data_IF_357906302281
#
_entry.id   IF_357906302281
#
_cell.length_a   1.000
_cell.length_b   1.000
_cell.length_c   1.000
_cell.angle_alpha   90.00
_cell.angle_beta   90.00
_cell.angle_gamma   90.00
#
_symmetry.space_group_name_H-M   'P 1'
#
loop_
_entity.id
_entity.type
_entity.pdbx_description
1 polymer ?
#
# COMPACT_ATOMS: atom_id res chain seq x y z
N UNK A 1 20.73 -24.32 36.41
CA UNK A 1 21.90 -25.07 36.95
C UNK A 1 21.80 -25.19 38.36
N UNK A 2 22.01 -26.15 38.75
CA UNK A 2 21.10 -26.33 40.38
C UNK A 2 21.76 -25.60 41.43
N UNK A 3 21.65 -24.77 42.12
CA UNK A 3 22.25 -23.46 43.18
C UNK A 3 22.53 -24.31 43.93
N UNK A 4 23.89 -25.44 44.14
CA UNK A 4 24.73 -25.56 45.31
C UNK A 4 25.15 -24.72 46.51
N UNK A 5 25.59 -24.52 47.53
CA UNK A 5 25.45 -23.56 48.62
C UNK A 5 26.81 -23.17 48.55
N UNK A 6 27.85 -23.61 47.83
CA UNK A 6 29.16 -23.12 47.41
C UNK A 6 29.10 -21.85 46.33
N UNK A 7 28.03 -21.96 45.37
CA UNK A 7 27.46 -20.93 44.15
C UNK A 7 26.48 -20.14 44.67
N UNK A 8 26.41 -19.91 45.86
CA UNK A 8 24.93 -18.88 46.50
C UNK A 8 25.55 -17.37 46.32
N UNK A 9 26.54 -16.98 46.63
CA UNK A 9 26.67 -15.22 45.82
C UNK A 9 26.62 -15.32 44.14
N UNK A 10 26.55 -16.26 43.43
CA UNK A 10 26.50 -15.91 42.07
C UNK A 10 25.23 -16.52 41.45
N UNK A 11 24.51 -17.48 42.26
CA UNK A 11 23.14 -17.90 41.96
C UNK A 11 22.52 -16.52 42.34
N UNK A 12 22.56 -15.67 43.74
CA UNK A 12 21.29 -14.47 43.99
C UNK A 12 21.73 -13.42 43.16
N UNK A 13 22.94 -13.12 42.33
CA UNK A 13 22.94 -11.96 41.04
C UNK A 13 22.32 -12.93 40.46
N UNK A 14 22.71 -13.54 39.41
CA UNK A 14 21.61 -13.96 38.70
C UNK A 14 20.21 -13.93 38.82
N UNK A 15 19.85 -14.24 39.85
CA UNK A 15 18.50 -14.05 39.75
C UNK A 15 17.65 -12.70 40.03
N UNK A 16 18.93 -11.85 40.78
CA UNK A 16 18.94 -10.23 40.95
C UNK A 16 18.38 -9.76 39.44
N UNK A 17 19.59 -10.44 38.77
CA UNK A 17 19.46 -9.61 36.86
C UNK A 17 18.27 -10.07 36.58
N UNK A 18 17.94 -10.83 36.51
CA UNK A 18 16.45 -12.13 35.96
C UNK A 18 15.29 -11.18 36.48
N UNK A 19 15.10 -10.97 37.89
CA UNK A 19 13.83 -10.03 38.08
C UNK A 19 14.29 -8.40 37.76
N UNK A 20 15.46 -8.02 37.56
CA UNK A 20 15.53 -6.95 37.11
C UNK A 20 15.22 -6.72 35.45
N UNK A 21 15.53 -7.44 34.65
CA UNK A 21 15.27 -7.76 33.45
C UNK A 21 13.57 -7.78 32.91
N UNK A 22 12.81 -8.57 34.21
CA UNK A 22 11.52 -9.18 34.50
C UNK A 22 10.71 -8.30 34.38
N UNK A 23 11.35 -7.03 35.50
CA UNK A 23 10.61 -5.81 35.55
C UNK A 23 10.61 -4.89 34.27
N UNK A 24 11.49 -4.28 33.40
CA UNK A 24 12.26 -3.71 32.82
C UNK A 24 11.08 -4.30 31.67
N UNK A 25 11.34 -5.67 31.05
CA UNK A 25 10.41 -6.29 29.89
C UNK A 25 9.25 -6.28 29.81
N UNK A 26 8.42 -6.33 31.58
CA UNK A 26 6.69 -6.59 31.59
C UNK A 26 6.37 -5.37 30.64
N UNK A 27 6.84 -3.42 30.88
CA UNK A 27 6.01 -2.42 30.08
C UNK A 27 6.19 -3.14 28.64
N UNK A 28 7.17 -3.62 28.10
CA UNK A 28 7.38 -3.38 26.65
C UNK A 28 6.82 -5.23 26.03
N UNK A 29 6.49 -5.91 26.46
CA UNK A 29 5.54 -7.26 26.39
C UNK A 29 4.11 -7.06 25.37
N UNK A 30 3.65 -6.19 26.16
CA UNK A 30 2.22 -5.95 25.55
C UNK A 30 2.83 -5.24 24.23
N UNK A 31 3.74 -4.05 23.87
CA UNK A 31 3.57 -3.65 22.98
C UNK A 31 4.04 -4.36 21.71
N UNK A 32 4.79 -5.54 21.88
CA UNK A 32 5.57 -6.16 21.25
C UNK A 32 4.51 -7.54 20.53
N UNK A 33 3.84 -7.90 21.72
CA UNK A 33 2.26 -8.48 21.63
C UNK A 33 1.42 -8.24 20.38
N UNK A 34 1.16 -6.61 20.86
CA UNK A 34 0.47 -5.62 19.91
C UNK A 34 0.95 -5.89 18.28
N UNK A 35 2.16 -5.38 18.27
CA UNK A 35 3.12 -5.17 16.53
C UNK A 35 3.34 -6.44 16.30
N UNK A 36 3.40 -7.70 16.89
CA UNK A 36 3.39 -9.31 16.74
C UNK A 36 1.64 -10.01 15.85
N UNK A 37 0.55 -9.33 16.63
CA UNK A 37 -0.53 -9.27 16.28
C UNK A 37 -0.66 -8.75 14.88
N UNK A 38 -0.39 -7.53 14.63
CA UNK A 38 -0.66 -5.97 13.45
C UNK A 38 0.11 -6.83 12.46
N UNK A 39 1.09 -7.60 12.73
CA UNK A 39 2.28 -8.04 11.51
C UNK A 39 1.68 -9.27 11.01
N UNK A 40 0.80 -10.22 12.01
CA UNK A 40 0.85 -11.98 11.69
C UNK A 40 -0.50 -11.71 11.05
N UNK A 41 -1.56 -10.88 12.02
CA UNK A 41 -3.59 -10.81 11.57
C UNK A 41 -3.73 -10.33 10.28
N UNK A 42 -4.91 -11.33 9.41
CA UNK A 42 -5.62 -10.50 8.57
C UNK A 42 -6.17 -9.40 8.71
N UNK A 43 -6.36 -8.44 8.15
CA UNK A 43 -7.18 -6.95 8.23
C UNK A 43 -8.48 -7.78 8.28
N UNK A 44 -9.40 -7.32 9.43
CA UNK A 44 -10.98 -7.62 9.88
C UNK A 44 -11.86 -6.83 8.49
N UNK A 45 -11.70 -7.36 7.51
CA UNK A 45 -12.96 -7.20 6.18
C UNK A 45 -13.96 -7.44 6.72
N UNK A 46 -14.60 -8.35 7.55
CA UNK A 46 -15.81 -8.74 7.67
C UNK A 46 -16.56 -7.68 8.76
N UNK A 47 -16.07 -6.66 9.48
CA UNK A 47 -16.57 -5.58 9.67
C UNK A 47 -17.04 -4.40 8.88
N UNK A 48 -16.18 -4.56 7.29
CA UNK A 48 -16.87 -3.67 6.20
C UNK A 48 -17.81 -4.57 5.58
N UNK A 49 -18.28 -5.84 5.49
CA UNK A 49 -19.06 -6.12 4.41
C UNK A 49 -20.46 -5.40 4.14
N UNK A 50 -20.87 -4.80 5.26
CA UNK A 50 -22.08 -4.26 4.52
C UNK A 50 -22.33 -3.08 3.88
N UNK A 51 -21.63 -2.65 3.88
CA UNK A 51 -20.72 -1.52 3.13
C UNK A 51 -20.59 -1.66 2.05
N UNK A 52 -19.44 -2.48 1.81
CA UNK A 52 -19.21 -3.01 0.86
C UNK A 52 -20.58 -3.32 -0.61
N UNK A 53 -21.31 -4.24 0.42
CA UNK A 53 -22.12 -4.59 -0.52
C UNK A 53 -23.27 -3.38 -0.54
N UNK A 54 -23.06 -2.58 -0.29
CA UNK A 54 -23.78 -1.17 -0.58
C UNK A 54 -22.84 -0.46 -1.88
N UNK A 55 -21.85 -0.50 -1.66
CA UNK A 55 -21.04 0.02 -3.01
C UNK A 55 -21.31 -1.00 -4.17
N UNK A 56 -21.25 -2.50 -4.06
CA UNK A 56 -21.64 -3.06 -5.18
C UNK A 56 -23.06 -2.87 -5.79
N UNK A 57 -24.10 -2.78 -4.86
CA UNK A 57 -25.17 -2.40 -5.42
C UNK A 57 -25.20 -0.97 -6.21
N UNK A 58 -24.38 0.25 -5.60
CA UNK A 58 -23.96 1.46 -6.42
C UNK A 58 -23.72 0.95 -7.68
N UNK A 59 -22.43 0.81 -7.65
CA UNK A 59 -21.71 0.21 -8.75
C UNK A 59 -22.91 -0.82 -10.33
N UNK A 60 -23.35 -1.81 -9.52
CA UNK A 60 -24.29 -2.37 -10.05
C UNK A 60 -25.50 -1.68 -11.24
N UNK A 61 -25.82 -0.50 -10.72
CA UNK A 61 -26.66 -0.01 -11.41
C UNK A 61 -25.89 1.08 -12.73
N UNK A 62 -24.84 0.62 -13.07
CA UNK A 62 -24.31 1.19 -14.14
C UNK A 62 -23.86 0.09 -15.08
N UNK A 63 -23.94 -1.38 -15.00
CA UNK A 63 -23.72 -2.37 -15.53
C UNK A 63 -25.16 -2.31 -17.10
N UNK A 64 -26.29 -2.16 -16.37
CA UNK A 64 -27.25 -1.42 -16.98
C UNK A 64 -26.79 -0.83 -18.41
N UNK A 65 -26.02 0.29 -18.11
CA UNK A 65 -26.13 1.57 -19.36
C UNK A 65 -24.85 0.94 -19.68
N UNK A 66 -23.85 0.75 -19.02
CA UNK A 66 -22.74 -0.34 -20.09
C UNK A 66 -22.89 -1.21 -21.13
N UNK A 67 -23.85 -2.23 -20.94
CA UNK A 67 -24.54 -3.38 -21.82
C UNK A 67 -25.28 -2.66 -22.66
N UNK A 68 -25.92 -1.89 -22.23
CA UNK A 68 -27.14 -0.41 -23.49
C UNK A 68 -25.93 -0.14 -24.18
N UNK A 69 -24.76 0.71 -23.96
CA UNK A 69 -24.08 1.42 -24.68
C UNK A 69 -23.47 0.29 -25.75
N UNK A 70 -22.84 -0.79 -25.09
CA UNK A 70 -22.03 -1.91 -25.61
C UNK A 70 -23.08 -2.30 -27.08
N UNK A 71 -24.27 -2.99 -26.23
CA UNK A 71 -25.10 -2.87 -27.02
C UNK A 71 -25.71 -2.29 -28.51
N UNK A 72 -25.48 -1.12 -28.71
CA UNK A 72 -26.04 0.33 -29.33
C UNK A 72 -24.88 0.30 -30.37
N UNK A 73 -23.40 0.52 -29.60
CA UNK A 73 -21.95 0.15 -30.59
C UNK A 73 -21.60 -0.61 -31.15
N UNK A 74 -22.74 -2.33 -31.16
CA UNK A 74 -22.47 -3.35 -31.57
C UNK A 74 -23.30 -3.12 -33.11
N UNK A 75 -24.52 -2.77 -32.79
CA UNK A 75 -25.90 -2.54 -34.17
C UNK A 75 -25.19 -1.48 -34.70
N UNK A 76 -24.80 -0.15 -34.28
CA UNK A 76 -24.25 0.67 -35.32
C UNK A 76 -23.47 0.19 -36.41
N UNK A 77 -21.88 -0.52 -35.55
CA UNK A 77 -20.67 -0.84 -36.26
C UNK A 77 -21.18 -1.60 -37.18
N UNK A 78 -21.90 -2.40 -37.86
CA UNK A 78 -22.49 -3.09 -38.89
C UNK A 78 -21.55 -2.78 -39.97
N UNK A 79 -21.20 -1.81 -40.32
CA UNK A 79 -20.88 -1.36 -41.55
C UNK A 79 -19.54 -1.47 -41.65
N UNK A 80 -18.47 -1.09 -40.29
CA UNK A 80 -17.00 -1.32 -40.56
C UNK A 80 -16.55 -2.21 -39.06
N UNK A 81 -15.59 -3.18 -39.58
CA UNK A 81 -14.95 -4.36 -39.73
C UNK A 81 -14.06 -3.86 -37.94
N UNK A 82 -13.60 -3.23 -38.16
CA UNK A 82 -12.91 -2.53 -36.75
C UNK A 82 -13.73 -2.07 -35.61
N UNK A 83 -14.58 -1.41 -36.23
CA UNK A 83 -15.74 -0.85 -34.81
C UNK A 83 -16.22 -1.82 -34.03
N UNK A 84 -16.89 -3.21 -34.91
CA UNK A 84 -17.67 -3.83 -35.14
C UNK A 84 -16.28 -4.63 -33.50
N UNK A 85 -15.07 -5.15 -33.89
CA UNK A 85 -14.23 -5.80 -32.90
C UNK A 85 -14.05 -5.05 -31.62
N UNK A 86 -13.84 -3.62 -31.70
CA UNK A 86 -14.13 -2.94 -30.57
C UNK A 86 -15.36 -3.22 -29.95
N UNK A 87 -16.44 -3.26 -30.59
CA UNK A 87 -18.17 -3.23 -29.51
C UNK A 87 -18.19 -5.03 -28.96
N UNK A 88 -17.21 -5.86 -29.51
CA UNK A 88 -17.61 -6.75 -28.65
C UNK A 88 -16.41 -6.88 -27.61
N UNK A 89 -15.04 -6.28 -27.87
CA UNK A 89 -14.36 -6.02 -26.58
C UNK A 89 -14.88 -5.36 -25.36
N UNK A 90 -15.44 -4.19 -25.76
CA UNK A 90 -16.53 -3.77 -24.91
C UNK A 90 -16.97 -4.09 -24.35
N UNK A 91 -18.22 -5.29 -25.13
CA UNK A 91 -19.10 -6.12 -24.10
C UNK A 91 -18.17 -6.86 -23.16
N UNK A 92 -17.29 -8.03 -23.88
CA UNK A 92 -16.58 -8.91 -23.17
C UNK A 92 -16.13 -8.01 -21.68
N UNK A 93 -15.54 -7.28 -22.04
CA UNK A 93 -14.91 -6.41 -20.81
C UNK A 93 -16.16 -6.26 -19.65
N UNK A 94 -17.46 -5.78 -20.21
CA UNK A 94 -18.09 -5.25 -19.38
C UNK A 94 -18.78 -6.47 -18.69
N UNK A 95 -18.83 -8.06 -19.09
CA UNK A 95 -19.44 -9.43 -18.80
C UNK A 95 -18.13 -9.50 -17.43
N UNK A 96 -17.15 -9.43 -17.73
CA UNK A 96 -15.63 -9.97 -17.33
C UNK A 96 -15.70 -8.95 -15.21
N UNK A 97 -15.90 -7.55 -15.74
CA UNK A 97 -16.11 -6.42 -14.94
C UNK A 97 -17.47 -7.26 -13.84
N UNK A 98 -18.73 -7.24 -14.28
CA UNK A 98 -20.09 -8.07 -13.53
C UNK A 98 -19.24 -9.03 -12.71
N UNK A 99 -18.67 -9.86 -13.13
CA UNK A 99 -18.11 -11.26 -12.53
C UNK A 99 -17.00 -10.81 -11.22
N UNK A 100 -16.13 -10.00 -12.11
CA UNK A 100 -14.84 -9.70 -10.75
C UNK A 100 -15.39 -8.55 -9.72
N UNK A 101 -16.10 -8.19 -10.07
CA UNK A 101 -16.67 -6.79 -9.06
C UNK A 101 -17.26 -7.60 -8.03
N UNK A 102 -18.47 -8.86 -8.27
CA UNK A 102 -18.90 -9.22 -7.45
C UNK A 102 -18.16 -10.48 -6.38
N UNK A 103 -17.20 -10.70 -7.11
CA UNK A 103 -16.06 -11.69 -6.86
C UNK A 103 -15.19 -11.11 -5.88
N UNK A 104 -15.15 -9.21 -5.55
CA UNK A 104 -13.72 -8.89 -5.46
C UNK A 104 -14.09 -8.96 -3.90
N UNK A 105 -14.69 -8.99 -2.78
CA UNK A 105 -14.52 -9.36 -1.62
C UNK A 105 -13.64 -10.25 -1.59
N UNK A 106 -14.29 -11.85 -2.13
CA UNK A 106 -13.35 -13.25 -1.77
C UNK A 106 -11.67 -13.05 -1.98
N UNK A 107 -12.00 -12.28 -3.46
CA UNK A 107 -10.22 -11.79 -3.96
C UNK A 107 -10.16 -10.89 -2.72
N UNK A 108 -10.19 -9.91 -2.48
CA UNK A 108 -9.58 -9.27 -1.46
C UNK A 108 -9.29 -10.13 0.21
N UNK A 109 -10.26 -10.57 0.53
CA UNK A 109 -9.88 -11.17 1.60
C UNK A 109 -8.50 -12.61 1.27
N UNK A 110 -8.63 -13.17 0.50
CA UNK A 110 -7.64 -14.35 -0.14
C UNK A 110 -6.19 -13.48 -0.57
N UNK A 111 -6.27 -12.11 -0.51
CA UNK A 111 -4.94 -11.55 -0.81
C UNK A 111 -4.80 -11.02 0.34
N UNK A 112 -5.68 -10.73 1.57
CA UNK A 112 -5.07 -10.18 2.36
C UNK A 112 -4.77 -11.52 3.55
N UNK A 113 -5.09 -12.79 3.47
CA UNK A 113 -4.84 -13.41 4.15
C UNK A 113 -3.52 -14.52 3.35
N UNK A 114 -3.22 -14.06 2.25
CA UNK A 114 -1.96 -14.80 1.53
C UNK A 114 -1.22 -13.71 2.26
N UNK A 115 -1.19 -12.52 2.25
CA UNK A 115 -0.05 -11.51 2.96
C UNK A 115 0.33 -11.49 4.14
N UNK A 116 -0.80 -11.84 5.04
CA UNK A 116 -0.70 -12.43 6.85
C UNK A 116 -0.25 -13.33 6.72
N UNK A 117 -0.20 -14.82 5.87
CA UNK A 117 -0.08 -15.23 6.19
C UNK A 117 2.11 -15.84 6.06
N UNK A 118 1.78 -15.32 4.83
CA UNK A 118 3.32 -15.30 4.19
C UNK A 118 4.02 -14.14 5.45
N UNK A 119 3.79 -13.17 5.54
CA UNK A 119 4.30 -11.92 6.95
C UNK A 119 4.37 -13.27 8.29
N UNK A 120 3.05 -14.08 8.87
CA UNK A 120 3.13 -14.52 9.73
C UNK A 120 4.68 -16.15 9.99
N UNK A 121 4.93 -16.53 8.70
CA UNK A 121 5.91 -17.62 7.93
C UNK A 121 7.22 -17.27 8.39
N UNK A 122 7.44 -15.49 8.08
CA UNK A 122 8.37 -14.88 8.41
C UNK A 122 8.71 -14.70 9.83
N UNK A 123 7.80 -13.79 10.27
CA UNK A 123 7.73 -13.18 11.67
C UNK A 123 8.19 -15.20 12.85
N UNK A 124 7.80 -16.41 12.14
CA UNK A 124 8.11 -17.38 13.06
C UNK A 124 9.61 -18.11 13.13
N UNK A 125 9.88 -17.51 11.74
CA UNK A 125 11.84 -17.72 11.76
C UNK A 125 12.54 -16.83 12.85
N UNK A 126 11.63 -15.62 13.57
CA UNK A 126 12.46 -14.53 14.09
C UNK A 126 12.84 -15.28 15.59
N UNK A 127 14.10 -15.02 16.23
CA UNK A 127 13.82 -15.65 17.56
C UNK A 127 13.47 -14.91 18.59
N UNK A 128 11.91 -14.89 19.44
CA UNK A 128 11.79 -14.01 20.33
C UNK A 128 12.30 -13.32 20.96
N UNK A 129 13.69 -13.52 21.38
CA UNK A 129 14.85 -13.04 22.35
C UNK A 129 15.19 -11.86 22.01
N UNK A 130 15.12 -11.70 20.03
CA UNK A 130 15.42 -10.55 19.60
C UNK A 130 15.10 -8.78 20.20
N UNK A 131 13.65 -9.12 20.35
CA UNK A 131 13.11 -8.05 20.76
C UNK A 131 12.87 -7.54 22.42
N UNK A 132 13.55 -8.53 23.34
CA UNK A 132 13.82 -8.43 24.24
C UNK A 132 15.46 -7.86 24.84
N UNK A 133 15.10 -6.82 26.19
CA UNK A 133 16.39 -6.71 26.83
C UNK A 133 17.26 -7.89 27.34
N UNK A 134 18.36 -8.16 27.00
CA UNK A 134 19.15 -9.20 27.90
C UNK A 134 20.22 -8.90 28.52
N UNK A 135 20.81 -9.09 29.78
CA UNK A 135 21.62 -8.67 30.46
C UNK A 135 22.97 -9.99 30.15
N UNK A 136 23.58 -9.51 28.91
CA UNK A 136 24.54 -10.74 28.71
C UNK A 136 26.13 -10.19 28.62
N UNK A 137 26.27 -8.60 28.90
CA UNK A 137 27.39 -7.85 29.58
C UNK A 137 26.75 -6.86 30.65
N UNK A 138 27.79 -6.29 31.75
CA UNK A 138 27.37 -5.81 32.46
C UNK A 138 27.74 -4.36 31.55
N UNK A 139 28.63 -4.00 30.69
CA UNK A 139 28.35 -2.92 30.10
C UNK A 139 27.33 -2.86 29.11
N UNK A 140 26.88 -3.55 28.73
CA UNK A 140 25.60 -3.35 27.81
C UNK A 140 24.32 -2.70 28.94
N UNK A 141 24.17 -3.37 30.33
CA UNK A 141 23.16 -3.17 31.45
C UNK A 141 23.06 -1.51 30.82
N UNK A 142 24.22 -0.87 31.59
CA UNK A 142 24.33 0.97 31.16
C UNK A 142 23.74 1.32 30.12
N UNK A 143 23.93 0.66 29.14
CA UNK A 143 23.03 1.16 27.26
C UNK A 143 22.21 0.76 27.58
N UNK A 144 21.81 0.16 27.44
CA UNK A 144 19.87 -0.76 27.65
C UNK A 144 19.31 0.16 28.43
N UNK A 145 19.28 0.51 29.61
CA UNK A 145 18.90 1.88 30.65
C UNK A 145 19.04 3.32 30.17
N UNK A 146 19.93 3.47 29.17
CA UNK A 146 19.97 4.56 28.32
C UNK A 146 19.33 4.88 27.54
N UNK A 147 19.11 3.95 26.42
CA UNK A 147 18.56 3.64 25.53
C UNK A 147 16.99 3.16 25.72
N UNK A 148 16.46 2.44 26.73
CA UNK A 148 15.57 2.08 27.08
C UNK A 148 13.88 2.93 26.99
N UNK A 149 14.36 4.10 27.15
CA UNK A 149 13.11 5.06 27.14
C UNK A 149 13.21 5.63 25.79
N UNK A 150 14.30 5.51 24.68
CA UNK A 150 14.19 5.64 23.13
C UNK A 150 13.37 4.65 22.65
N UNK A 151 13.79 3.01 23.04
CA UNK A 151 13.31 2.29 22.75
C UNK A 151 11.31 1.65 22.96
N UNK A 152 11.04 1.96 24.42
CA UNK A 152 9.70 2.47 24.46
C UNK A 152 9.43 2.78 23.20
N UNK A 153 9.37 4.07 23.36
CA UNK A 153 8.85 5.55 22.52
C UNK A 153 8.95 5.18 21.08
N UNK A 154 9.85 4.25 20.96
CA UNK A 154 10.02 3.61 19.14
C UNK A 154 9.07 2.91 18.95
N UNK A 155 8.77 1.99 19.90
CA UNK A 155 7.79 0.80 19.78
C UNK A 155 6.17 1.36 20.07
N UNK A 156 6.39 2.22 20.38
CA UNK A 156 4.90 3.20 20.36
C UNK A 156 4.58 3.85 19.14
N UNK A 157 5.71 4.35 18.72
CA UNK A 157 5.66 4.55 17.35
C UNK A 157 5.29 3.79 16.32
N UNK A 158 5.53 2.54 16.32
CA UNK A 158 5.61 1.45 15.73
C UNK A 158 3.95 0.61 15.73
N UNK A 159 3.86 0.57 16.76
CA UNK A 159 2.69 0.61 17.57
C UNK A 159 0.80 1.13 16.29
N UNK A 160 1.30 2.46 16.83
CA UNK A 160 0.24 3.76 15.60
C UNK A 160 0.76 3.51 14.47
N UNK A 161 2.17 3.51 14.20
CA UNK A 161 2.42 3.23 12.35
C UNK A 161 1.31 1.54 11.98
N UNK A 162 1.61 0.72 12.68
CA UNK A 162 1.22 -0.58 11.99
C UNK A 162 -0.44 -0.77 12.32
N UNK A 163 -0.83 0.12 13.26
CA UNK A 163 -2.39 0.43 13.75
C UNK A 163 -3.19 1.19 12.17
N UNK A 164 -2.06 2.02 11.88
CA UNK A 164 -2.66 3.18 10.77
C UNK A 164 -3.03 2.29 9.52
N UNK A 165 -1.98 1.54 9.31
CA UNK A 165 -1.61 0.67 8.17
C UNK A 165 -2.52 -0.66 8.23
N UNK A 166 -3.00 -1.61 9.65
CA UNK A 166 -4.30 -2.11 9.20
C UNK A 166 -5.55 -1.70 9.20
N UNK A 167 -5.78 -0.40 9.94
CA UNK A 167 -7.03 0.34 9.60
C UNK A 167 -7.49 0.87 7.58
N UNK A 168 -6.31 1.02 7.43
CA UNK A 168 -6.17 1.63 5.82
C UNK A 168 -6.38 0.07 5.24
N UNK A 169 -5.68 -0.97 5.74
CA UNK A 169 -5.78 -2.27 4.50
C UNK A 169 -7.61 -2.41 5.22
N UNK A 170 -8.04 -2.68 6.27
CA UNK A 170 -9.69 -2.85 6.35
C UNK A 170 -10.34 -1.88 5.74
N UNK A 171 -10.08 -0.43 5.16
CA UNK A 171 -11.22 0.50 4.52
C UNK A 171 -10.79 -0.50 3.48
N UNK A 172 -9.46 -0.90 2.68
CA UNK A 172 -9.05 -0.79 1.53
C UNK A 172 -10.47 -1.90 0.71
N UNK A 173 -10.91 -2.65 1.69
CA UNK A 173 -12.10 -3.30 0.68
C UNK A 173 -13.36 -3.00 0.23
N UNK A 174 -13.62 -1.53 0.62
CA UNK A 174 -14.45 -0.74 -0.08
C UNK A 174 -14.06 0.06 -1.20
N UNK A 175 -12.58 -0.04 -1.40
CA UNK A 175 -12.07 0.88 -2.51
C UNK A 175 -11.98 -0.19 -3.86
N UNK A 176 -11.53 -0.99 -3.26
CA UNK A 176 -11.45 -3.14 -4.36
C UNK A 176 -12.23 -2.81 -5.28
N UNK A 177 -13.56 -3.11 -4.66
CA UNK A 177 -14.52 -2.86 -5.97
C UNK A 177 -14.77 -1.97 -7.09
N UNK A 178 -14.24 -0.79 -6.45
CA UNK A 178 -13.92 0.20 -7.64
C UNK A 178 -12.85 0.36 -8.07
N UNK A 179 -11.75 -0.32 -7.65
CA UNK A 179 -10.68 -0.22 -8.62
C UNK A 179 -11.10 -1.32 -9.84
N UNK A 180 -11.29 -2.21 -9.23
CA UNK A 180 -12.00 -3.03 -10.84
C UNK A 180 -12.88 -3.05 -11.45
N UNK A 181 -13.68 -2.27 -10.81
CA UNK A 181 -14.85 -1.13 -11.91
C UNK A 181 -13.67 -0.64 -12.75
N UNK A 182 -13.44 0.35 -12.48
CA UNK A 182 -12.19 1.05 -13.39
C UNK A 182 -11.34 0.57 -14.40
N UNK A 183 -10.70 -0.27 -13.89
CA UNK A 183 -10.13 -1.41 -14.60
C UNK A 183 -10.01 -1.53 -16.16
N UNK A 184 -11.40 -2.38 -15.57
CA UNK A 184 -12.28 -3.07 -16.73
C UNK A 184 -12.96 -1.53 -17.92
N UNK A 185 -13.05 -0.28 -17.62
CA UNK A 185 -13.23 0.33 -18.36
C UNK A 185 -12.39 0.80 -19.23
N UNK A 186 -12.21 1.13 -20.52
CA UNK A 186 -10.80 1.84 -21.34
C UNK A 186 -10.54 3.12 -20.94
N UNK A 187 -11.07 3.72 -21.08
CA UNK A 187 -10.55 5.46 -20.84
C UNK A 187 -10.03 5.48 -19.11
N UNK A 188 -10.49 4.77 -18.17
CA UNK A 188 -10.24 4.41 -16.82
C UNK A 188 -9.41 3.46 -16.08
N UNK A 189 -8.83 2.49 -17.44
CA UNK A 189 -8.32 1.33 -16.82
C UNK A 189 -6.93 1.81 -16.15
N UNK A 190 -6.00 3.00 -16.05
CA UNK A 190 -5.15 3.41 -15.50
C UNK A 190 -5.52 3.51 -13.94
N UNK A 191 -6.57 4.61 -14.01
CA UNK A 191 -6.29 4.30 -12.32
C UNK A 191 -7.09 3.09 -11.51
N UNK A 192 -8.25 2.09 -12.32
CA UNK A 192 -8.36 0.99 -11.68
C UNK A 192 -6.79 0.05 -11.15
N UNK A 193 -6.09 0.15 -12.56
CA UNK A 193 -4.82 -0.43 -12.22
C UNK A 193 -3.93 0.20 -10.90
N UNK A 194 -3.78 1.82 -10.83
CA UNK A 194 -3.18 2.10 -9.81
C UNK A 194 -3.82 2.30 -8.44
N UNK A 195 -5.35 1.97 -8.45
CA UNK A 195 -6.08 1.51 -7.25
C UNK A 195 -5.77 0.40 -6.39
N UNK A 196 -5.58 -0.73 -7.41
CA UNK A 196 -5.74 -2.12 -7.40
C UNK A 196 -4.09 -2.13 -6.61
N UNK A 197 -3.08 -1.69 -7.28
CA UNK A 197 -1.25 -1.50 -7.35
C UNK A 197 -1.31 -1.14 -5.55
N UNK A 198 -1.98 -0.21 -5.10
CA UNK A 198 -1.81 0.87 -4.10
C UNK A 198 -2.29 -0.12 -2.68
N UNK A 199 -3.61 -1.24 -2.94
CA UNK A 199 -4.31 -1.83 -1.75
C UNK A 199 -3.66 -2.95 -1.84
N UNK A 200 -2.97 -3.86 -2.76
CA UNK A 200 -2.01 -4.94 -2.44
C UNK A 200 -0.93 -4.68 -2.00
N UNK A 201 -0.08 -3.43 -2.27
CA UNK A 201 0.92 -2.91 -1.93
C UNK A 201 0.81 -2.62 0.02
N UNK A 202 -0.52 -1.71 0.27
CA UNK A 202 -0.75 -1.62 1.40
C UNK A 202 -0.33 -3.07 2.34
N UNK A 203 -1.02 -3.88 1.74
CA UNK A 203 -1.82 -5.13 2.35
C UNK A 203 -0.42 -6.12 2.94
N UNK A 204 0.60 -6.17 1.57
CA UNK A 204 2.43 -6.22 1.73
C UNK A 204 3.18 -5.71 2.25
N UNK A 205 2.40 -4.56 2.95
CA UNK A 205 3.31 -3.84 4.08
C UNK A 205 4.31 -4.61 4.85
N UNK A 206 3.34 -5.17 5.79
CA UNK A 206 3.56 -5.62 7.48
C UNK A 206 4.95 -7.07 6.82
N UNK A 207 5.08 -7.82 5.39
CA UNK A 207 5.59 -8.55 4.84
C UNK A 207 6.91 -7.80 5.03
N UNK A 208 7.37 -6.76 3.81
CA UNK A 208 8.63 -5.93 4.24
C UNK A 208 9.32 -5.34 5.45
N UNK A 209 8.44 -5.27 6.55
CA UNK A 209 8.57 -5.28 7.64
C UNK A 209 9.29 -6.42 8.53
N UNK A 210 8.64 -7.32 8.37
CA UNK A 210 8.89 -8.31 9.11
C UNK A 210 10.21 -9.43 8.26
N UNK A 211 10.66 -8.73 6.66
CA UNK A 211 11.93 -9.19 6.46
C UNK A 211 13.18 -8.19 6.81
N UNK A 212 12.74 -6.76 7.66
CA UNK A 212 14.01 -6.11 8.11
C UNK A 212 14.21 -6.49 9.49
N UNK A 213 13.01 -7.06 10.09
CA UNK A 213 13.34 -7.46 11.79
C UNK A 213 14.24 -9.00 11.79
N UNK A 214 14.18 -9.86 10.38
CA UNK A 214 14.21 -11.01 10.08
C UNK A 214 15.72 -10.89 9.91
N UNK A 215 16.00 -9.48 9.31
CA UNK A 215 17.46 -9.23 8.66
C UNK A 215 18.49 -8.69 10.00
N UNK A 216 17.58 -8.37 10.88
CA UNK A 216 18.55 -7.98 12.21
C UNK A 216 18.29 -8.75 13.48
N UNK A 217 17.88 -9.54 13.47
CA UNK A 217 17.90 -10.67 14.05
C UNK A 217 18.96 -11.27 13.78
N UNK A 218 18.79 -11.87 12.26
CA UNK A 218 20.37 -12.71 12.24
C UNK A 218 21.59 -12.16 12.04
N UNK A 219 21.72 -10.67 12.31
CA UNK A 219 22.84 -9.61 12.27
C UNK A 219 23.27 -10.00 13.89
N UNK A 220 22.24 -10.17 14.64
CA UNK A 220 22.68 -10.24 15.84
C UNK A 220 23.81 -11.48 16.42
N UNK A 221 23.21 -12.64 15.72
CA UNK A 221 24.02 -13.86 15.70
C UNK A 221 25.37 -13.96 15.22
N UNK A 222 25.86 -12.75 14.32
CA UNK A 222 27.60 -12.62 14.67
C UNK A 222 27.72 -12.32 15.44
N UNK A 223 29.16 -12.52 16.07
CA UNK A 223 29.57 -12.58 17.67
C UNK A 223 30.05 -11.14 17.69
N UNK A 224 30.43 -10.46 16.84
CA UNK A 224 30.58 -9.31 17.23
C UNK A 224 29.26 -8.01 17.63
N UNK A 225 28.14 -8.58 17.52
CA UNK A 225 26.86 -7.65 17.26
C UNK A 225 26.04 -7.79 18.41
N UNK A 226 26.97 -8.98 19.30
CA UNK A 226 26.06 -9.06 20.52
C UNK A 226 25.88 -8.24 21.51
N UNK A 227 27.34 -7.34 21.73
CA UNK A 227 27.38 -6.29 22.53
C UNK A 227 26.75 -4.74 22.26
N UNK A 228 26.16 -4.98 20.91
CA UNK A 228 25.36 -3.96 20.71
C UNK A 228 24.26 -4.24 20.51
N UNK A 229 23.13 -5.37 20.24
CA UNK A 229 21.90 -6.15 20.44
C UNK A 229 21.18 -4.41 20.44
N UNK A 230 20.79 -3.99 21.32
CA UNK A 230 20.02 -2.99 21.55
C UNK A 230 19.70 -1.89 20.74
N UNK A 231 21.17 -1.16 19.94
CA UNK A 231 21.48 -0.50 19.39
C UNK A 231 20.75 -1.17 17.65
N UNK A 232 20.80 -2.47 17.44
CA UNK A 232 20.32 -3.04 16.16
C UNK A 232 18.94 -3.32 16.25
N UNK A 233 18.29 -3.61 17.60
CA UNK A 233 17.03 -3.69 17.43
C UNK A 233 16.39 -2.13 17.59
N UNK A 234 17.02 -1.44 17.98
CA UNK A 234 16.23 0.19 18.14
C UNK A 234 16.42 0.15 16.63
N UNK A 235 17.49 0.21 15.98
CA UNK A 235 17.70 0.49 14.38
C UNK A 235 16.79 -0.22 13.84
N UNK A 236 16.38 -1.53 14.01
CA UNK A 236 15.44 -1.86 12.84
C UNK A 236 14.16 -1.94 13.14
N UNK A 237 13.99 -1.28 14.31
CA UNK A 237 12.30 -0.70 14.34
C UNK A 237 11.82 1.09 13.77
N UNK A 238 13.28 1.56 14.11
CA UNK A 238 13.79 3.06 13.45
C UNK A 238 13.31 2.71 11.69
N UNK A 239 14.15 1.89 11.30
CA UNK A 239 14.26 2.06 9.67
C UNK A 239 12.51 0.73 9.59
N UNK A 240 12.10 0.12 10.04
CA UNK A 240 10.78 0.07 9.94
C UNK A 240 9.53 1.10 9.99
N UNK A 241 10.25 2.01 11.10
CA UNK A 241 9.18 3.46 11.11
C UNK A 241 9.29 4.34 10.02
N UNK A 242 10.36 4.07 9.64
CA UNK A 242 11.08 5.03 8.05
C UNK A 242 10.46 4.81 7.06
N UNK A 243 10.66 3.48 6.66
CA UNK A 243 10.09 2.51 5.43
C UNK A 243 8.85 3.12 5.34
N UNK A 244 8.27 2.47 6.46
CA UNK A 244 6.41 2.46 6.25
C UNK A 244 6.15 3.90 6.09
N UNK A 245 6.61 4.85 6.50
CA UNK A 245 6.64 6.30 6.67
C UNK A 245 6.62 7.09 5.35
N UNK A 246 7.57 6.65 4.55
CA UNK A 246 8.34 6.77 2.93
C UNK A 246 7.41 5.98 2.23
N UNK A 247 6.96 5.17 2.58
CA UNK A 247 6.15 3.89 1.58
C UNK A 247 4.84 4.63 1.62
N UNK A 248 3.92 5.41 2.66
CA UNK A 248 2.74 5.55 2.56
C UNK A 248 3.01 6.98 1.93
N UNK A 249 4.17 7.73 1.97
CA UNK A 249 4.37 9.16 1.43
C UNK A 249 4.44 9.04 -0.26
N UNK A 250 5.09 7.99 -0.10
CA UNK A 250 5.48 7.43 -2.07
C UNK A 250 3.97 7.16 -2.11
N UNK A 251 2.85 6.52 -1.77
CA UNK A 251 1.81 6.14 -2.04
C UNK A 251 0.95 7.25 -2.67
N UNK A 252 1.13 8.13 -1.60
CA UNK A 252 -0.09 9.55 -1.69
C UNK A 252 0.99 9.96 -3.04
N UNK A 253 1.66 10.70 -2.59
CA UNK A 253 2.40 11.20 -4.28
C UNK A 253 2.25 10.44 -5.75
N UNK A 254 2.10 9.33 -5.72
CA UNK A 254 1.92 8.75 -7.12
C UNK A 254 0.57 8.75 -7.34
N UNK A 255 -0.23 8.67 -6.34
CA UNK A 255 -1.96 8.86 -6.61
C UNK A 255 -2.14 10.29 -7.21
N UNK A 256 -1.14 11.36 -6.66
CA UNK A 256 -1.68 12.36 -7.27
C UNK A 256 -0.98 12.60 -8.30
N UNK A 257 0.21 12.35 -9.01
CA UNK A 257 0.68 11.76 -10.25
C UNK A 257 -0.11 11.30 -11.34
N UNK A 258 -0.96 10.01 -10.63
CA UNK A 258 -1.53 9.15 -11.41
C UNK A 258 -2.60 9.94 -12.01
N UNK A 259 -3.38 10.73 -11.37
CA UNK A 259 -4.28 11.57 -11.59
C UNK A 259 -3.66 12.43 -12.74
N UNK A 260 -3.26 13.21 -11.91
CA UNK A 260 -2.44 14.28 -13.35
C UNK A 260 -1.86 14.09 -14.37
N UNK A 261 -1.98 12.62 -14.90
CA UNK A 261 -1.48 11.59 -15.70
C UNK A 261 -2.88 11.49 -16.31
N UNK A 262 -3.66 11.41 -15.94
CA UNK A 262 -4.71 10.87 -16.92
C UNK A 262 -5.36 11.42 -18.45
N UNK A 263 -5.92 11.52 -18.98
CA UNK A 263 -6.55 11.98 -20.16
C UNK A 263 -7.43 12.51 -19.91
N UNK A 264 -8.19 12.43 -18.80
CA UNK A 264 -9.24 13.21 -18.15
C UNK A 264 -8.67 14.36 -17.61
N UNK A 265 -7.48 14.60 -17.17
CA UNK A 265 -6.68 15.88 -16.58
C UNK A 265 -6.48 16.48 -17.47
N UNK A 266 -5.97 16.08 -18.43
CA UNK A 266 -5.33 16.82 -19.77
C UNK A 266 -6.57 17.51 -20.44
N UNK A 267 -7.86 16.56 -20.62
CA UNK A 267 -8.99 17.19 -21.35
C UNK A 267 -9.12 18.43 -20.46
N UNK A 268 -9.33 18.50 -19.23
CA UNK A 268 -9.56 19.74 -18.29
C UNK A 268 -8.67 20.47 -18.23
N UNK A 269 -7.43 20.25 -17.99
CA UNK A 269 -6.36 21.23 -18.52
C UNK A 269 -6.12 22.00 -19.94
N UNK A 270 -6.97 21.34 -21.08
CA UNK A 270 -6.55 21.49 -22.80
C UNK A 270 -7.94 22.99 -22.39
N UNK A 271 -9.67 22.21 -21.83
CA UNK A 271 -10.96 22.55 -21.88
C UNK A 271 -10.25 24.35 -21.15
N UNK A 272 -9.56 24.51 -19.80
CA UNK A 272 -9.19 25.34 -18.93
C UNK A 272 -8.14 26.32 -19.97
N UNK A 273 -7.73 25.82 -20.42
CA UNK A 273 -6.62 27.06 -21.39
C UNK A 273 -7.33 27.36 -22.61
N UNK A 274 -7.88 27.10 -22.85
CA UNK A 274 -9.31 27.13 -24.12
C UNK A 274 -9.65 28.68 -23.78
N UNK A 275 -10.62 28.27 -22.55
CA UNK A 275 -11.55 29.49 -21.83
C UNK A 275 -10.47 30.64 -21.56
N UNK A 276 -9.40 30.73 -20.60
CA UNK A 276 -8.33 31.57 -20.73
C UNK A 276 -7.67 32.52 -22.00
N UNK A 277 -7.59 31.38 -23.07
CA UNK A 277 -7.12 32.21 -24.39
C UNK A 277 -8.80 32.90 -25.09
N UNK A 278 -9.19 32.78 -24.83
CA UNK A 278 -10.68 33.13 -24.88
C UNK A 278 -10.70 34.44 -24.52
N UNK A 279 -10.39 34.93 -22.95
CA UNK A 279 -10.43 36.30 -22.29
C UNK A 279 -9.46 36.87 -22.51
N UNK A 280 -8.21 36.70 -23.32
CA UNK A 280 -7.13 37.67 -23.56
C UNK A 280 -7.12 38.27 -25.12
N UNK A 281 -8.47 37.38 -25.97
CA UNK A 281 -8.09 38.01 -27.40
C UNK A 281 -9.24 39.06 -27.36
N UNK A 282 -9.74 39.48 -26.58
CA UNK A 282 -11.07 40.46 -26.49
C UNK A 282 -10.49 42.10 -26.20
N UNK A 283 -8.92 42.11 -26.40
CA UNK A 283 -8.29 43.50 -25.76
C UNK A 283 -7.45 43.80 -26.91
N UNK A 284 -7.15 42.95 -27.92
CA UNK A 284 -6.37 44.14 -28.92
C UNK A 284 -7.03 43.52 -30.04
N UNK A 285 -8.32 44.28 -30.85
CA UNK A 285 -8.37 44.31 -32.19
C UNK A 285 -7.18 45.32 -32.89
N UNK A 286 -6.50 45.84 -33.05
CA UNK A 286 -5.68 46.45 -34.01
C UNK A 286 -6.61 46.38 -35.77
N UNK A 287 -7.38 47.33 -35.50
CA UNK A 287 -7.62 47.32 -37.44
C UNK A 287 -6.68 47.05 -38.41
N UNK A 288 -6.37 46.28 -38.59
CA UNK A 288 -5.28 46.02 -39.75
C UNK A 288 -5.81 44.82 -41.01
N UNK A 289 -6.21 45.58 -41.85
CA UNK A 289 -5.92 45.62 -43.54
C UNK A 289 -5.87 44.11 -43.86
N UNK A 290 -7.17 43.70 -44.78
CA UNK A 290 -6.65 43.20 -45.67
C UNK A 290 -6.11 42.94 -46.46
N UNK A 291 -5.04 41.34 -46.40
CA UNK A 291 -4.64 40.96 -47.62
C UNK A 291 -3.84 39.53 -47.45
N UNK A 292 -4.40 37.92 -47.46
CA UNK A 292 -3.59 37.45 -48.30
C UNK A 292 -4.58 36.53 -48.78
N UNK A 293 -4.51 35.86 -50.11
CA UNK A 293 -5.15 34.92 -50.23
C UNK A 293 -3.64 33.66 -51.09
N UNK A 294 -4.28 32.27 -50.52
CA UNK A 294 -3.54 31.24 -51.34
C UNK A 294 -2.01 30.94 -51.11
N UNK A 295 -1.98 29.64 -50.45
CA UNK A 295 -1.10 28.76 -50.37
C UNK A 295 -1.94 27.33 -50.17
N UNK A 296 -2.70 26.19 -51.02
CA UNK A 296 -1.88 25.39 -52.16
C UNK A 296 -1.51 24.18 -51.01
N UNK A 297 -2.08 23.39 -51.64
CA UNK A 297 -2.12 21.85 -50.98
C UNK A 297 -1.02 21.29 -51.46
N UNK A 298 -0.19 20.08 -50.11
CA UNK A 298 0.92 19.43 -51.35
C UNK A 298 0.63 18.45 -50.28
N UNK A 299 -0.23 17.35 -50.79
CA UNK A 299 0.01 15.61 -50.82
C UNK A 299 1.07 15.25 -49.67
N UNK A 300 0.64 14.23 -48.92
CA UNK A 300 1.61 13.22 -48.24
C UNK A 300 0.71 11.79 -49.07
N UNK A 301 0.45 11.26 -50.16
CA UNK A 301 0.28 10.25 -50.59
C UNK A 301 1.97 9.86 -50.60
N UNK A 302 2.23 8.50 -49.96
CA UNK A 302 3.55 7.67 -50.29
C UNK A 302 4.14 6.78 -49.01
N UNK A 303 3.95 6.08 -48.65
CA UNK A 303 4.68 5.02 -48.60
C UNK A 303 4.41 3.50 -49.14
N UNK A 304 5.72 2.78 -49.64
CA UNK A 304 5.29 1.53 -50.32
C UNK A 304 5.27 0.40 -49.22
N UNK A 305 5.16 -0.82 -49.81
CA UNK A 305 4.57 -1.94 -48.97
C UNK A 305 5.83 -2.36 -48.31
#
# INVERSE_FOLDING_TARGET
>A
MECSWINLPACLLEALGDFILSIINAPITPFLEVIKQLLTQPANIQAFGALWAVIIYIISTFYGLFIIFAGFNLIISGYNAEKRERAKEWLQNTLLMIFFVQASFFIYALISELASGVTAGVVSIIDPNFFLFTLDNLVNVYLEIAFGIFYVSILFTTVIVFSINYLLASIGVLFFPFGLFFYFIPPLRDIGKFVISNLVFVLFLPFFASLIFLGGAELIKVGGFSMVKIVLTLGAFALVNVLMVLLAVLAVFRAVMGVMRSDVARGVMFLKGHFLMGSAMQKSAPEQGREYWGRVRKDYYGRPR
#
